data_IF_339325651416
#
_entry.id   IF_339325651416
#
_cell.length_a   1.000
_cell.length_b   1.000
_cell.length_c   1.000
_cell.angle_alpha   90.00
_cell.angle_beta   90.00
_cell.angle_gamma   90.00
#
_symmetry.space_group_name_H-M   'P 1'
#
loop_
_entity.id
_entity.type
_entity.pdbx_description
1 polymer ?
#
# COMPACT_ATOMS: atom_id res chain seq x y z
N UNK A 1 36.55 1.08 9.40
CA UNK A 1 36.44 0.19 8.21
C UNK A 1 34.47 -0.51 8.36
N UNK A 2 33.44 0.52 7.24
CA UNK A 2 32.47 -0.08 7.53
C UNK A 2 32.36 -0.98 6.25
N UNK A 3 32.53 -2.23 5.54
CA UNK A 3 32.34 -3.11 4.92
C UNK A 3 30.78 -3.57 5.33
N UNK A 4 29.82 -3.46 4.93
CA UNK A 4 28.42 -3.99 5.01
C UNK A 4 26.96 -3.35 5.04
N UNK A 5 26.50 -3.00 3.54
CA UNK A 5 25.27 -2.87 3.32
C UNK A 5 24.89 -2.07 2.48
N UNK A 6 25.53 -2.65 1.20
CA UNK A 6 24.94 -2.52 -0.01
C UNK A 6 24.80 -3.83 -0.67
N UNK A 7 23.86 -4.28 -0.51
CA UNK A 7 23.34 -5.26 -1.83
C UNK A 7 22.11 -4.11 -2.41
N UNK A 8 22.39 -3.61 -3.44
CA UNK A 8 21.87 -2.38 -3.78
C UNK A 8 20.56 -2.92 -3.61
N UNK A 9 19.92 -1.64 -4.09
CA UNK A 9 18.12 -1.38 -3.83
C UNK A 9 17.51 -2.51 -4.63
N UNK A 10 18.36 -2.31 -6.08
CA UNK A 10 17.93 -3.59 -7.12
C UNK A 10 18.10 -4.67 -6.69
N UNK A 11 19.16 -5.13 -5.90
CA UNK A 11 18.98 -6.36 -5.05
C UNK A 11 18.31 -7.11 -4.47
N UNK A 12 17.75 -6.21 -3.67
CA UNK A 12 16.50 -6.26 -2.74
C UNK A 12 15.23 -6.21 -3.36
N UNK A 13 14.49 -5.40 -4.52
CA UNK A 13 13.82 -5.80 -5.25
C UNK A 13 13.67 -7.04 -5.96
N UNK A 14 15.09 -7.33 -6.66
CA UNK A 14 14.72 -8.20 -6.97
C UNK A 14 14.71 -9.76 -6.51
N UNK A 15 15.36 -9.91 -4.85
CA UNK A 15 14.84 -11.16 -4.67
C UNK A 15 13.77 -10.74 -3.41
N UNK A 16 12.88 -9.24 -3.57
CA UNK A 16 11.21 -9.57 -2.85
C UNK A 16 10.72 -10.46 -4.14
N UNK A 17 10.92 -9.80 -5.61
CA UNK A 17 10.25 -10.02 -6.68
C UNK A 17 10.14 -11.66 -7.18
N UNK A 18 11.54 -12.15 -6.71
CA UNK A 18 12.09 -13.45 -6.66
C UNK A 18 10.92 -14.31 -6.07
N UNK A 19 10.68 -13.82 -4.46
CA UNK A 19 9.97 -14.82 -3.29
C UNK A 19 8.71 -14.41 -3.87
N UNK A 20 8.54 -13.75 -4.17
CA UNK A 20 6.94 -13.39 -4.84
C UNK A 20 6.15 -14.45 -5.47
N UNK A 21 7.23 -14.25 -6.62
CA UNK A 21 7.37 -15.78 -7.46
C UNK A 21 7.16 -16.71 -7.05
N UNK A 22 8.04 -17.16 -6.43
CA UNK A 22 7.96 -18.30 -5.82
C UNK A 22 7.21 -18.95 -5.12
N UNK A 23 6.75 -17.72 -4.19
CA UNK A 23 5.93 -18.43 -3.59
C UNK A 23 4.04 -18.39 -4.32
N UNK A 24 4.09 -17.66 -5.52
CA UNK A 24 3.06 -17.92 -6.92
C UNK A 24 3.05 -19.13 -7.17
N UNK A 25 4.37 -19.47 -7.87
CA UNK A 25 4.33 -21.40 -8.02
C UNK A 25 3.84 -22.02 -7.27
N UNK A 26 4.60 -21.69 -5.70
CA UNK A 26 3.99 -22.33 -5.26
C UNK A 26 2.63 -22.80 -4.33
N UNK A 27 1.98 -22.53 -5.06
CA UNK A 27 0.32 -22.62 -4.97
C UNK A 27 -0.25 -24.20 -5.34
N UNK A 28 0.25 -23.95 -6.71
CA UNK A 28 -0.13 -24.96 -7.46
C UNK A 28 1.27 -26.22 -7.93
N UNK A 29 2.03 -25.76 -7.79
CA UNK A 29 3.63 -26.74 -7.54
C UNK A 29 4.65 -26.42 -6.40
N UNK A 30 4.61 -27.22 -5.59
CA UNK A 30 4.82 -27.77 -4.37
C UNK A 30 6.87 -27.81 -4.59
N UNK A 31 7.74 -26.99 -3.46
CA UNK A 31 8.83 -26.78 -3.10
C UNK A 31 9.23 -25.93 -4.47
N UNK A 32 8.56 -24.86 -4.43
CA UNK A 32 9.21 -23.51 -5.38
C UNK A 32 9.82 -22.55 -4.29
N UNK A 33 9.99 -22.27 -3.28
CA UNK A 33 10.54 -21.02 -2.33
C UNK A 33 11.36 -22.04 -1.25
N UNK A 34 12.51 -21.22 -1.50
CA UNK A 34 13.30 -21.07 -0.01
C UNK A 34 14.20 -23.04 -0.42
N UNK A 35 14.51 -23.09 -1.97
CA UNK A 35 14.80 -24.55 -1.75
C UNK A 35 16.21 -24.84 -2.42
N UNK A 36 17.10 -23.67 -2.35
CA UNK A 36 18.24 -23.53 -2.80
C UNK A 36 19.37 -24.42 -1.95
N UNK A 37 19.16 -24.30 -0.75
CA UNK A 37 19.43 -24.91 0.37
C UNK A 37 19.16 -26.48 0.95
N UNK A 38 18.32 -27.12 -0.31
CA UNK A 38 17.44 -28.74 0.30
C UNK A 38 18.23 -29.53 -0.97
N UNK A 39 17.94 -30.63 -0.58
CA UNK A 39 19.01 -31.86 -0.93
C UNK A 39 18.18 -32.33 -1.94
N UNK A 40 16.96 -31.93 -1.89
CA UNK A 40 15.56 -32.80 -2.43
C UNK A 40 15.55 -31.40 -3.66
N UNK A 41 16.22 -30.46 -4.54
CA UNK A 41 15.75 -29.82 -5.33
C UNK A 41 14.58 -28.56 -5.29
N UNK A 42 14.37 -27.66 -6.01
CA UNK A 42 13.29 -27.32 -6.48
C UNK A 42 12.34 -28.34 -7.99
N UNK A 43 10.99 -28.53 -7.41
CA UNK A 43 9.89 -28.97 -8.04
C UNK A 43 10.29 -28.80 -9.79
N UNK A 44 10.41 -29.63 -10.71
CA UNK A 44 10.57 -29.47 -12.16
C UNK A 44 9.65 -30.17 -13.28
N UNK A 45 8.52 -29.77 -14.22
CA UNK A 45 7.89 -30.30 -15.05
C UNK A 45 8.56 -31.82 -15.80
N UNK A 46 8.20 -32.60 -15.25
CA UNK A 46 8.88 -33.83 -16.40
C UNK A 46 8.05 -34.36 -17.44
N UNK A 47 6.39 -33.57 -17.84
CA UNK A 47 5.79 -34.31 -18.69
C UNK A 47 5.49 -32.94 -19.38
N UNK A 48 4.60 -33.47 -20.63
CA UNK A 48 4.98 -31.92 -21.44
C UNK A 48 3.34 -31.54 -21.18
N UNK A 49 2.74 -31.97 -20.56
CA UNK A 49 1.36 -31.59 -20.05
C UNK A 49 1.97 -30.60 -18.90
N UNK A 50 2.47 -31.14 -18.25
CA UNK A 50 3.34 -30.28 -16.55
C UNK A 50 4.24 -29.15 -17.22
N UNK A 51 4.82 -29.00 -18.32
CA UNK A 51 5.63 -27.86 -18.62
C UNK A 51 4.07 -26.67 -19.80
N UNK A 52 3.64 -27.24 -20.10
CA UNK A 52 2.92 -25.90 -20.31
C UNK A 52 1.55 -25.39 -19.29
N UNK A 53 1.47 -26.51 -18.12
CA UNK A 53 0.61 -25.70 -16.87
C UNK A 53 1.71 -25.24 -16.60
N UNK A 54 2.89 -25.61 -16.01
CA UNK A 54 4.24 -24.69 -15.50
C UNK A 54 4.09 -23.25 -15.91
N UNK A 55 4.72 -23.01 -17.31
CA UNK A 55 4.74 -21.86 -18.33
C UNK A 55 3.57 -21.21 -17.90
N UNK A 56 2.05 -21.69 -18.12
CA UNK A 56 1.10 -20.59 -18.00
C UNK A 56 0.38 -20.24 -17.33
N UNK A 57 1.07 -21.05 -15.81
CA UNK A 57 0.80 -19.98 -14.59
C UNK A 57 2.11 -19.19 -14.26
N UNK A 58 3.64 -19.64 -14.54
CA UNK A 58 4.55 -19.11 -14.56
C UNK A 58 3.75 -17.63 -15.10
N UNK A 59 3.58 -17.53 -16.27
CA UNK A 59 3.27 -16.23 -17.14
C UNK A 59 2.26 -15.52 -16.11
N UNK A 60 1.18 -16.10 -15.78
CA UNK A 60 -0.05 -15.90 -15.28
C UNK A 60 0.76 -14.80 -14.29
N UNK A 61 1.68 -15.77 -13.03
CA UNK A 61 2.20 -14.53 -12.31
C UNK A 61 2.73 -13.09 -12.29
N UNK A 62 3.07 -13.24 -13.52
CA UNK A 62 3.93 -12.06 -13.97
C UNK A 62 2.81 -10.75 -13.86
N UNK A 63 1.45 -10.41 -14.58
CA UNK A 63 1.35 -9.27 -14.51
C UNK A 63 0.39 -9.39 -13.43
N UNK A 64 -0.15 -10.55 -12.10
CA UNK A 64 -0.36 -10.36 -11.08
C UNK A 64 0.76 -9.71 -10.21
N UNK A 65 1.75 -10.43 -10.01
CA UNK A 65 3.36 -9.75 -9.01
C UNK A 65 3.38 -8.16 -9.62
N UNK A 66 3.80 -8.16 -11.00
CA UNK A 66 4.01 -6.51 -11.10
C UNK A 66 2.62 -5.67 -10.47
N UNK A 67 1.69 -5.98 -10.88
CA UNK A 67 0.44 -5.38 -9.63
C UNK A 67 0.08 -5.36 -8.20
N UNK A 68 0.68 -6.32 -7.70
CA UNK A 68 0.33 -6.68 -6.06
C UNK A 68 2.03 -6.11 -5.51
N UNK A 69 3.02 -6.29 -6.38
CA UNK A 69 4.33 -5.58 -5.55
C UNK A 69 4.07 -3.72 -5.36
N UNK A 70 4.04 -3.08 -6.26
CA UNK A 70 3.94 -1.65 -5.51
C UNK A 70 2.59 -1.67 -4.73
N UNK A 71 1.53 -2.46 -4.89
CA UNK A 71 0.63 -2.14 -3.77
C UNK A 71 1.53 -2.69 -2.49
N UNK A 72 1.87 -3.57 -2.42
CA UNK A 72 2.43 -4.44 -0.78
C UNK A 72 3.51 -2.91 -0.75
N UNK A 73 4.59 -2.73 -1.44
CA UNK A 73 5.60 -1.23 -1.03
C UNK A 73 4.56 -0.43 -0.59
N UNK A 74 3.20 0.41 -1.16
CA UNK A 74 2.71 1.38 -0.80
C UNK A 74 1.88 0.77 0.65
N UNK A 75 1.48 -0.09 0.94
CA UNK A 75 1.18 -0.47 2.25
C UNK A 75 1.66 -0.45 2.87
N UNK A 76 3.24 -0.89 2.61
CA UNK A 76 4.35 -0.93 3.58
C UNK A 76 4.68 0.71 4.06
N UNK A 77 5.04 1.73 3.29
CA UNK A 77 5.03 2.93 3.07
C UNK A 77 3.67 3.83 4.37
N UNK A 78 2.61 3.23 3.47
CA UNK A 78 1.36 4.00 4.42
C UNK A 78 1.59 3.58 5.74
N UNK A 79 1.78 2.40 6.25
CA UNK A 79 1.35 1.50 7.57
C UNK A 79 2.57 2.49 8.51
N UNK A 80 4.05 2.68 7.68
CA UNK A 80 4.89 3.09 8.41
C UNK A 80 4.81 4.40 8.41
N UNK A 81 4.55 5.33 7.93
CA UNK A 81 4.34 6.59 7.90
C UNK A 81 2.93 6.94 8.68
N UNK A 82 2.08 6.06 8.79
CA UNK A 82 0.84 5.83 9.42
C UNK A 82 1.05 5.83 10.71
N UNK A 83 1.82 4.84 11.01
CA UNK A 83 2.83 4.71 12.52
C UNK A 83 3.50 6.10 13.01
N UNK A 84 4.10 6.91 11.88
CA UNK A 84 4.47 8.08 12.75
C UNK A 84 3.79 9.00 13.07
N UNK A 85 2.79 9.03 12.15
CA UNK A 85 1.77 9.88 12.05
C UNK A 85 1.00 9.95 13.43
N UNK A 86 0.35 8.84 13.79
CA UNK A 86 -0.07 8.61 14.83
C UNK A 86 0.56 8.77 15.92
N UNK A 87 1.88 8.67 15.87
CA UNK A 87 2.50 9.05 17.49
C UNK A 87 2.43 10.49 16.99
N UNK A 88 2.24 11.61 16.12
CA UNK A 88 2.06 12.85 16.39
C UNK A 88 0.65 13.22 16.76
N UNK A 89 -0.56 12.74 15.91
CA UNK A 89 -2.09 12.66 16.25
C UNK A 89 -1.96 12.14 17.61
N UNK A 90 -1.40 11.48 18.58
CA UNK A 90 -1.33 11.17 20.06
C UNK A 90 -0.97 12.37 20.73
N UNK A 91 0.26 13.48 20.02
CA UNK A 91 0.52 14.44 20.58
C UNK A 91 -0.17 15.61 20.18
N UNK A 92 -1.27 15.90 19.41
CA UNK A 92 -1.65 16.94 18.92
C UNK A 92 -3.14 16.54 19.66
N UNK A 93 -3.89 15.80 20.48
CA UNK A 93 -4.90 14.92 20.41
C UNK A 93 -6.16 15.28 19.69
N UNK A 94 -7.31 15.21 20.18
CA UNK A 94 -8.64 15.13 19.21
C UNK A 94 -9.15 16.47 18.47
N UNK A 95 -8.72 17.36 19.10
CA UNK A 95 -9.11 18.45 19.39
C UNK A 95 -8.38 19.01 17.87
N UNK A 96 -6.51 19.24 18.10
CA UNK A 96 -5.98 19.25 17.75
C UNK A 96 -5.93 18.63 16.06
N UNK A 97 -6.59 17.40 15.81
CA UNK A 97 -6.90 16.92 14.59
C UNK A 97 -8.25 17.42 13.94
N UNK A 98 -8.84 18.04 14.72
CA UNK A 98 -10.02 18.58 14.41
C UNK A 98 -9.49 19.60 13.87
N UNK A 99 -9.20 20.36 14.50
CA UNK A 99 -8.68 22.03 13.83
C UNK A 99 -7.78 21.88 12.60
N UNK A 100 -6.54 20.96 12.72
CA UNK A 100 -5.65 20.37 11.76
C UNK A 100 -6.92 20.24 10.00
N UNK A 101 -7.74 19.21 10.67
CA UNK A 101 -8.79 19.09 9.43
C UNK A 101 -9.71 20.27 8.73
N UNK A 102 -10.03 20.56 9.47
CA UNK A 102 -10.94 21.92 9.33
C UNK A 102 -9.84 22.79 8.22
N UNK A 103 -9.12 23.45 9.03
CA UNK A 103 -8.04 24.02 8.05
C UNK A 103 -7.93 23.31 6.71
N UNK A 104 -7.20 22.54 6.72
CA UNK A 104 -7.18 21.31 5.58
C UNK A 104 -7.91 21.53 4.42
N UNK A 105 -9.57 20.98 4.97
CA UNK A 105 -9.96 20.76 3.88
C UNK A 105 -11.31 21.87 3.98
N UNK A 106 -11.25 23.05 4.74
CA UNK A 106 -11.85 24.27 4.45
C UNK A 106 -10.98 25.62 4.08
N UNK A 107 -9.89 25.43 4.09
CA UNK A 107 -8.83 25.96 3.35
C UNK A 107 -9.06 25.17 1.54
N UNK A 108 -8.80 24.40 1.44
CA UNK A 108 -8.86 23.61 0.23
C UNK A 108 -10.29 24.38 -0.75
N UNK A 109 -11.61 24.33 0.41
CA UNK A 109 -12.60 24.96 -0.29
C UNK A 109 -12.65 26.39 -0.57
N UNK A 110 -11.96 26.87 0.40
CA UNK A 110 -11.93 28.02 0.36
C UNK A 110 -10.95 28.51 -0.90
N UNK A 111 -9.99 27.96 -1.28
CA UNK A 111 -9.14 28.07 -2.54
C UNK A 111 -9.87 27.66 -4.19
N UNK A 112 -10.39 26.64 -3.80
CA UNK A 112 -11.26 26.24 -4.98
C UNK A 112 -12.25 27.40 -5.03
N UNK A 113 -13.14 27.83 -4.24
CA UNK A 113 -14.05 29.21 -4.38
C UNK A 113 -13.15 30.19 -4.83
N UNK A 114 -12.38 31.04 -4.35
CA UNK A 114 -11.44 32.09 -4.67
C UNK A 114 -10.91 31.81 -5.96
N UNK A 115 -10.35 30.98 -6.28
CA UNK A 115 -9.77 30.90 -7.59
C UNK A 115 -10.38 30.07 -9.02
N UNK A 116 -11.56 29.68 -8.77
CA UNK A 116 -11.97 28.67 -9.47
C UNK A 116 -13.33 29.25 -9.80
N UNK A 117 -14.12 30.31 -9.44
CA UNK A 117 -15.81 31.05 -8.90
C UNK A 117 -15.99 31.69 -10.28
N UNK A 118 -15.15 31.37 -11.25
CA UNK A 118 -15.85 31.64 -12.59
C UNK A 118 -15.98 30.17 -13.73
N UNK A 119 -15.50 29.15 -13.44
CA UNK A 119 -15.48 27.92 -13.80
C UNK A 119 -15.79 26.78 -13.71
N UNK A 120 -16.53 26.57 -12.24
CA UNK A 120 -17.35 25.46 -12.25
C UNK A 120 -19.10 26.11 -11.48
N UNK A 121 -19.74 25.12 -11.71
CA UNK A 121 -21.43 25.63 -11.54
C UNK A 121 -21.14 25.63 -10.11
N UNK A 122 -22.29 26.24 -9.29
CA UNK A 122 -22.89 26.12 -7.73
C UNK A 122 -22.89 24.50 -7.38
N UNK A 123 -23.09 23.59 -7.92
CA UNK A 123 -23.51 22.63 -8.13
C UNK A 123 -22.42 21.74 -7.82
N UNK A 124 -21.36 22.06 -8.57
CA UNK A 124 -20.41 21.38 -8.50
C UNK A 124 -19.13 21.74 -6.90
N UNK A 125 -19.60 23.26 -6.43
CA UNK A 125 -18.84 23.76 -5.09
C UNK A 125 -19.29 22.73 -4.25
N UNK A 126 -20.66 22.78 -3.91
CA UNK A 126 -21.43 22.31 -3.00
C UNK A 126 -21.04 20.89 -3.36
N UNK A 127 -21.22 19.87 -4.23
CA UNK A 127 -20.26 18.49 -4.04
C UNK A 127 -19.25 18.21 -3.08
N UNK A 128 -18.24 19.27 -4.10
CA UNK A 128 -16.90 19.42 -3.16
C UNK A 128 -16.67 19.62 -1.78
N UNK A 129 -17.81 20.70 -1.14
CA UNK A 129 -17.41 21.02 0.04
C UNK A 129 -18.52 19.72 0.83
N UNK A 130 -19.59 18.98 0.32
CA UNK A 130 -20.16 17.95 0.46
C UNK A 130 -19.52 16.53 0.60
N UNK A 131 -18.34 16.27 -0.34
CA UNK A 131 -17.31 15.21 0.00
C UNK A 131 -16.49 15.84 0.99
N UNK A 132 -15.98 16.86 1.04
CA UNK A 132 -14.84 17.25 2.12
C UNK A 132 -15.72 17.09 3.54
N UNK A 133 -16.88 17.34 3.49
CA UNK A 133 -17.41 17.11 5.15
C UNK A 133 -17.66 15.96 4.85
N UNK A 134 -18.07 15.23 4.21
CA UNK A 134 -18.18 13.36 4.60
C UNK A 134 -16.33 13.10 4.85
N UNK A 135 -15.47 13.46 4.25
CA UNK A 135 -14.34 12.94 4.47
C UNK A 135 -13.40 13.28 5.80
N UNK A 136 -14.23 14.63 6.76
CA UNK A 136 -13.45 14.79 7.74
C UNK A 136 -14.59 14.19 9.16
N UNK A 137 -15.50 13.99 8.58
CA UNK A 137 -16.74 13.02 9.24
C UNK A 137 -15.63 11.84 9.66
N UNK A 138 -15.35 10.81 8.63
CA UNK A 138 -15.08 9.69 8.58
C UNK A 138 -13.66 9.53 8.98
N UNK A 139 -12.70 11.11 9.12
CA UNK A 139 -11.46 10.95 9.77
C UNK A 139 -11.38 11.16 11.10
N UNK A 140 -12.64 11.97 11.84
CA UNK A 140 -13.23 11.71 13.19
C UNK A 140 -13.22 10.38 13.80
N UNK A 141 -14.06 9.73 12.87
CA UNK A 141 -14.20 7.95 13.28
C UNK A 141 -13.48 7.24 13.40
N UNK A 142 -12.05 7.65 12.22
CA UNK A 142 -11.54 6.57 12.28
C UNK A 142 -10.37 6.86 13.52
N UNK A 143 -10.49 7.79 13.88
CA UNK A 143 -9.15 8.30 14.90
C UNK A 143 -10.19 7.82 16.03
N UNK A 144 -11.23 8.01 16.31
CA UNK A 144 -12.37 7.45 18.02
C UNK A 144 -11.93 5.85 17.65
N UNK A 145 -12.03 5.38 16.89
CA UNK A 145 -12.03 3.91 16.78
C UNK A 145 -10.79 3.26 17.20
N UNK A 146 -9.26 4.23 16.76
CA UNK A 146 -8.18 3.56 16.86
C UNK A 146 -7.65 4.06 18.55
N UNK A 147 -8.39 5.04 18.83
CA UNK A 147 -8.17 5.49 20.13
C UNK A 147 -9.05 4.25 21.02
N UNK A 148 -10.21 3.95 20.88
CA UNK A 148 -10.62 3.02 21.76
C UNK A 148 -10.24 1.50 21.53
N UNK A 149 -9.53 1.44 20.54
CA UNK A 149 -8.84 0.00 20.79
C UNK A 149 -7.59 -0.26 21.54
N UNK A 150 -7.27 1.10 21.75
CA UNK A 150 -6.03 0.82 22.79
C UNK A 150 -4.66 1.26 22.20
N UNK A 151 -4.66 1.58 21.01
CA UNK A 151 -3.29 2.25 20.50
C UNK A 151 -3.48 3.52 20.46
N UNK A 152 -3.05 3.98 21.59
CA UNK A 152 -3.75 5.27 22.11
C UNK A 152 -2.21 5.55 22.94
#
# INVERSE_FOLDING_TARGET
MVAGNQRGLADAIRYDVQILHESWMELFFPRQRGVSDTVLGKWSPESPREQITYTAWSTLGVPVIALLYPLLLTGYFIRFQARRLAATAVRLGLLGVIVLFVLLWGGLVAVVWLQFSGSFTDVEIVAIATAGGAATFASVLSYATARAAGRG
#
